data_IF_607426914404
#
_entry.id   IF_607426914404
#
_cell.length_a   1.000
_cell.length_b   1.000
_cell.length_c   1.000
_cell.angle_alpha   90.00
_cell.angle_beta   90.00
_cell.angle_gamma   90.00
#
_symmetry.space_group_name_H-M   'P 1'
#
loop_
_entity.id
_entity.type
_entity.pdbx_description
1 polymer ?
#
# COMPACT_ATOMS: atom_id res chain seq x y z
N UNK A 1 -4.86 43.96 -33.20
CA UNK A 1 -4.29 41.97 -33.33
C UNK A 1 -4.24 42.19 -31.75
N UNK A 2 -5.46 40.83 -30.85
CA UNK A 2 -5.42 40.23 -29.68
C UNK A 2 -4.11 39.35 -29.57
N UNK A 3 -3.69 39.01 -28.38
CA UNK A 3 -2.99 38.02 -27.83
C UNK A 3 -3.35 38.16 -26.15
N UNK A 4 -4.23 37.72 -26.37
CA UNK A 4 -4.50 36.47 -24.85
C UNK A 4 -3.42 35.55 -25.05
N UNK A 5 -3.01 35.02 -23.75
CA UNK A 5 -2.93 34.03 -23.04
C UNK A 5 -2.03 33.64 -21.23
N UNK A 6 -2.98 34.56 -20.64
CA UNK A 6 -3.04 34.11 -19.33
C UNK A 6 -1.14 33.40 -18.81
N UNK A 7 -0.82 33.89 -17.97
CA UNK A 7 0.64 33.45 -16.59
C UNK A 7 -0.33 33.05 -15.11
N UNK A 8 -0.78 31.79 -15.46
CA UNK A 8 -1.47 31.46 -14.44
C UNK A 8 -0.47 30.16 -13.45
N UNK A 9 0.33 31.50 -12.56
CA UNK A 9 1.03 30.73 -11.51
C UNK A 9 0.37 29.59 -10.75
N UNK A 10 1.02 28.06 -10.91
CA UNK A 10 0.55 27.14 -10.31
C UNK A 10 0.47 27.11 -8.46
N UNK A 11 -0.55 27.58 -8.21
CA UNK A 11 -1.13 26.91 -6.94
C UNK A 11 -2.23 26.12 -6.38
N UNK A 12 -1.94 25.43 -7.06
CA UNK A 12 -3.31 24.47 -7.35
C UNK A 12 -2.57 22.66 -6.72
N UNK A 13 -3.17 22.69 -5.36
CA UNK A 13 -2.94 21.89 -4.40
C UNK A 13 -3.23 20.67 -4.48
N UNK A 14 -3.02 20.46 -5.73
CA UNK A 14 -3.54 19.09 -7.22
C UNK A 14 -2.50 18.44 -7.75
N UNK A 15 -2.80 17.07 -7.96
CA UNK A 15 -2.15 16.24 -9.05
C UNK A 15 -2.63 16.98 -10.45
N UNK A 16 -0.78 16.81 -11.27
CA UNK A 16 -0.74 17.49 -12.19
C UNK A 16 -1.47 17.11 -13.13
N UNK A 17 -2.50 17.95 -13.89
CA UNK A 17 -3.00 17.63 -14.42
C UNK A 17 -2.73 16.88 -16.17
N UNK A 18 -3.09 15.42 -16.34
CA UNK A 18 -2.77 14.58 -16.90
C UNK A 18 -1.77 13.64 -16.43
N UNK A 19 -1.70 13.96 -14.91
CA UNK A 19 -0.69 12.04 -14.00
C UNK A 19 -1.82 10.83 -14.64
N UNK A 20 -0.68 9.66 -15.18
CA UNK A 20 -1.11 8.31 -15.33
C UNK A 20 -1.31 7.59 -14.38
N UNK A 21 -2.64 7.04 -13.94
CA UNK A 21 -3.05 6.56 -12.43
C UNK A 21 -2.00 5.13 -12.67
N UNK A 22 -1.83 5.17 -11.66
CA UNK A 22 -0.56 3.63 -10.93
C UNK A 22 -1.25 2.76 -10.48
N UNK A 23 -1.58 1.94 -11.28
CA UNK A 23 -2.09 0.44 -10.82
C UNK A 23 -0.87 -0.18 -9.71
N UNK A 24 -1.19 -0.01 -8.83
CA UNK A 24 0.10 -0.75 -7.47
C UNK A 24 -0.61 -2.34 -7.18
N UNK A 25 0.54 -3.39 -8.03
CA UNK A 25 0.17 -4.45 -7.29
C UNK A 25 0.71 -4.95 -6.00
N UNK A 26 -0.03 -5.73 -5.08
CA UNK A 26 0.14 -5.55 -3.79
C UNK A 26 -0.60 -7.24 -3.42
N UNK A 27 0.37 -7.85 -2.83
CA UNK A 27 -0.02 -9.60 -2.75
C UNK A 27 -0.86 -9.60 -0.97
N UNK A 28 -1.45 -9.65 -1.06
CA UNK A 28 -2.44 -9.97 0.29
C UNK A 28 -2.97 -11.05 0.83
N UNK A 29 -2.12 -12.11 1.57
CA UNK A 29 -2.65 -13.34 2.21
C UNK A 29 -4.10 -13.24 3.12
N UNK A 30 -5.30 -13.98 3.22
CA UNK A 30 -6.34 -13.76 4.14
C UNK A 30 -6.40 -14.35 4.32
N UNK A 31 -5.51 -14.13 5.83
CA UNK A 31 -5.39 -15.55 6.55
C UNK A 31 -6.56 -15.42 7.49
N UNK A 32 -7.60 -16.73 7.88
CA UNK A 32 -8.01 -16.94 8.95
C UNK A 32 -7.40 -17.16 10.25
N UNK A 33 -8.26 -16.56 10.82
CA UNK A 33 -7.61 -16.70 12.54
C UNK A 33 -7.78 -18.36 12.71
N UNK A 34 -6.19 -19.02 13.04
CA UNK A 34 -5.92 -20.65 13.39
C UNK A 34 -7.06 -20.98 14.49
N UNK A 35 -7.03 -20.04 15.36
CA UNK A 35 -7.81 -20.72 16.37
C UNK A 35 -9.22 -20.53 16.62
N UNK A 36 -9.94 -19.90 15.56
CA UNK A 36 -11.60 -19.20 15.33
C UNK A 36 -12.10 -19.81 14.42
N UNK A 37 -11.41 -19.37 12.71
CA UNK A 37 -11.94 -19.68 11.53
C UNK A 37 -12.03 -18.34 11.69
N UNK A 38 -12.21 -17.23 12.07
CA UNK A 38 -13.02 -15.69 11.80
C UNK A 38 -12.26 -15.23 11.03
N UNK A 39 -12.47 -14.61 10.23
CA UNK A 39 -11.78 -13.71 8.92
C UNK A 39 -11.52 -12.17 9.99
N UNK A 40 -12.87 -11.38 10.96
CA UNK A 40 -12.74 -10.69 11.34
C UNK A 40 -11.65 -10.10 12.50
N UNK A 41 -10.86 -8.80 12.02
CA UNK A 41 -9.62 -8.46 12.81
C UNK A 41 -9.62 -6.84 12.87
N UNK A 42 -9.23 -6.54 13.99
CA UNK A 42 -8.31 -5.10 14.76
C UNK A 42 -7.60 -5.08 14.12
N UNK A 43 -6.65 -4.24 13.43
CA UNK A 43 -5.41 -3.46 13.28
C UNK A 43 -4.98 -3.28 14.50
N UNK A 44 -4.08 -3.61 14.91
CA UNK A 44 -3.41 -2.48 16.26
C UNK A 44 -2.50 -1.58 15.66
N UNK A 45 -1.79 -2.19 15.18
CA UNK A 45 -0.22 -1.39 14.19
C UNK A 45 0.06 -1.87 13.24
N UNK A 46 0.49 -0.90 12.88
CA UNK A 46 1.16 -1.33 10.93
C UNK A 46 2.69 -1.00 11.02
N UNK A 47 3.77 -1.27 9.97
CA UNK A 47 4.65 -1.01 9.77
C UNK A 47 5.34 -1.35 8.86
N UNK A 48 5.42 -0.34 7.84
CA UNK A 48 6.05 -0.38 6.03
C UNK A 48 7.77 -0.61 6.37
N UNK A 49 8.40 -1.53 5.83
CA UNK A 49 10.16 -1.53 5.94
C UNK A 49 10.32 -1.92 4.04
N UNK A 50 11.21 -1.16 3.83
CA UNK A 50 11.52 -0.94 2.66
C UNK A 50 12.37 -2.34 2.30
N UNK A 51 12.30 -3.39 1.20
CA UNK A 51 12.64 -4.82 1.53
C UNK A 51 12.59 -5.39 0.22
N UNK A 52 13.96 -5.54 -0.20
CA UNK A 52 13.55 -6.90 -1.70
C UNK A 52 13.63 -8.18 -1.17
N UNK A 53 13.10 -9.15 -2.02
CA UNK A 53 12.34 -10.14 -2.38
C UNK A 53 11.59 -10.85 -3.01
N UNK A 54 11.71 -12.27 -3.22
CA UNK A 54 10.18 -12.76 -3.71
C UNK A 54 9.80 -13.27 -3.38
N UNK A 55 8.40 -12.78 -3.48
CA UNK A 55 6.92 -13.48 -2.09
C UNK A 55 6.36 -14.66 -2.52
N UNK A 56 5.97 -15.37 -1.85
CA UNK A 56 5.50 -16.70 -1.85
C UNK A 56 4.37 -17.20 -3.22
N UNK A 57 3.96 -15.78 -3.60
CA UNK A 57 3.39 -16.13 -5.01
C UNK A 57 4.09 -16.61 -6.18
N UNK A 58 5.27 -16.12 -5.63
CA UNK A 58 6.72 -15.89 -7.07
C UNK A 58 6.68 -14.62 -7.38
N UNK A 59 6.06 -13.63 -6.96
CA UNK A 59 5.92 -12.39 -7.65
C UNK A 59 7.21 -11.19 -7.04
N UNK A 60 8.07 -10.65 -7.59
CA UNK A 60 9.74 -9.41 -7.04
C UNK A 60 8.66 -8.74 -5.98
N UNK A 61 8.71 -8.35 -4.89
CA UNK A 61 8.47 -7.40 -4.22
C UNK A 61 9.52 -6.41 -3.65
N UNK A 62 9.41 -5.04 -3.60
CA UNK A 62 10.47 -4.25 -2.44
C UNK A 62 10.25 -3.34 -1.20
N UNK A 63 8.64 -3.65 -0.93
CA UNK A 63 8.37 -2.98 -0.07
C UNK A 63 7.40 -4.35 1.15
N UNK A 64 7.67 -4.62 2.35
CA UNK A 64 7.07 -5.16 2.72
C UNK A 64 6.10 -4.49 4.21
N UNK A 65 4.91 -5.37 4.54
CA UNK A 65 3.95 -4.03 5.21
C UNK A 65 3.67 -5.39 6.59
N UNK A 66 4.13 -5.01 7.40
CA UNK A 66 3.54 -5.82 8.45
C UNK A 66 2.37 -5.29 9.38
N UNK A 67 1.43 -5.88 9.69
CA UNK A 67 0.18 -5.79 10.52
C UNK A 67 -0.27 -6.38 11.38
N UNK A 68 0.35 -6.16 12.85
CA UNK A 68 -0.25 -6.73 14.05
C UNK A 68 -1.59 -6.67 14.09
N UNK A 69 -2.35 -7.76 14.13
CA UNK A 69 -3.93 -8.25 14.04
C UNK A 69 -4.35 -8.66 15.20
N UNK A 70 -5.65 -8.07 15.89
CA UNK A 70 -6.21 -9.23 17.19
C UNK A 70 -7.11 -9.59 16.43
N UNK A 71 -7.93 -10.81 16.55
CA UNK A 71 -9.12 -11.45 16.38
C UNK A 71 -9.80 -10.96 17.04
N UNK A 72 -11.06 -10.33 16.00
CA UNK A 72 -12.39 -10.21 17.27
C UNK A 72 -13.00 -10.89 17.80
N UNK A 73 -13.05 -12.35 17.23
CA UNK A 73 -14.57 -13.40 18.04
C UNK A 73 -13.32 -14.26 18.96
N UNK A 74 -11.74 -14.28 18.70
CA UNK A 74 -11.27 -14.75 20.51
C UNK A 74 -9.66 -14.64 20.41
N UNK A 75 -9.66 -13.34 20.27
CA UNK A 75 -8.50 -12.61 20.57
C UNK A 75 -7.24 -12.81 20.38
N UNK A 76 -6.80 -13.40 19.99
CA UNK A 76 -5.89 -14.29 19.37
C UNK A 76 -4.99 -13.09 18.42
N UNK A 77 -3.57 -12.05 18.62
CA UNK A 77 -2.80 -11.77 18.50
C UNK A 77 -1.89 -12.56 17.01
N UNK A 78 -1.71 -12.03 16.46
CA UNK A 78 -0.55 -12.47 15.24
C UNK A 78 0.00 -11.15 13.81
N UNK A 79 0.43 -11.35 13.25
CA UNK A 79 1.15 -10.56 12.10
C UNK A 79 0.71 -11.07 10.93
N UNK A 80 0.12 -10.51 10.49
CA UNK A 80 -0.44 -10.43 8.58
C UNK A 80 1.01 -9.65 7.89
N UNK A 81 1.42 -10.26 6.77
CA UNK A 81 2.59 -9.76 6.01
C UNK A 81 1.40 -9.71 4.43
N UNK A 82 1.84 -8.56 4.14
CA UNK A 82 1.74 -7.92 2.81
C UNK A 82 2.71 -7.75 2.02
N UNK A 83 3.19 -7.94 1.01
CA UNK A 83 4.17 -7.64 0.15
C UNK A 83 4.01 -6.68 -1.04
N UNK A 84 4.26 -5.51 -1.47
CA UNK A 84 3.78 -4.58 -2.81
C UNK A 84 4.93 -4.29 -3.44
N UNK A 85 5.04 -4.35 -4.45
CA UNK A 85 5.81 -3.35 -5.02
C UNK A 85 5.49 -1.94 -5.43
N UNK A 86 6.54 -1.09 -4.93
CA UNK A 86 6.45 0.56 -4.98
C UNK A 86 7.77 0.69 -5.60
N UNK A 87 7.31 1.77 -6.84
CA UNK A 87 8.62 2.31 -7.19
C UNK A 87 9.33 3.11 -6.45
N UNK A 88 10.41 3.26 -6.60
CA UNK A 88 11.05 4.21 -6.04
C UNK A 88 10.80 5.86 -7.09
N UNK A 89 10.00 6.79 -5.97
CA UNK A 89 10.02 8.15 -6.59
C UNK A 89 11.32 8.54 -7.11
N UNK A 90 11.80 8.37 -8.08
CA UNK A 90 12.74 9.24 -8.91
C UNK A 90 12.35 10.18 -8.57
N UNK A 91 13.06 11.12 -7.61
CA UNK A 91 13.58 12.71 -7.60
C UNK A 91 13.78 12.88 -8.40
N UNK A 92 13.12 13.92 -10.04
CA UNK A 92 14.15 14.77 -10.80
C UNK A 92 14.05 15.88 -10.19
#
# INVERSE_FOLDING_TARGET
MKADTSKDKDNQKGRPKGAANVTQKTTTMLSRCPKCGSTERSVLSTTSQQFAGIAPDGEPYNFIIRRRVRCSGCGQVRIDREFSQRRAQEKE
#
